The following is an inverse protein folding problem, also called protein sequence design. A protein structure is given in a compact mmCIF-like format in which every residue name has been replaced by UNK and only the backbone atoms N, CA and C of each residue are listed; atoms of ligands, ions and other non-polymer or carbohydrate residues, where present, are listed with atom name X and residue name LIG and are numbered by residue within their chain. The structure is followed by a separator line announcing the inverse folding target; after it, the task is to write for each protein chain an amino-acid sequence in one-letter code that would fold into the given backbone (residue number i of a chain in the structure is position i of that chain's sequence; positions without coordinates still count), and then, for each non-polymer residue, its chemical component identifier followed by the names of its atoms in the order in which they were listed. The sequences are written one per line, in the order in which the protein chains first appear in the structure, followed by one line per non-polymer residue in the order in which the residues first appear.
data_IF_080336814223
#
_entry.id   IF_080336814223
#
_cell.length_a   1.000
_cell.length_b   1.000
_cell.length_c   1.000
_cell.angle_alpha   90.00
_cell.angle_beta   90.00
_cell.angle_gamma   90.00
#
_symmetry.space_group_name_H-M   'P 1'
#
loop_
_entity.id
_entity.type
_entity.pdbx_description
1 polymer ?
#
# COMPACT_ATOMS: atom_id res chain seq x y z
N UNK A 1 -10.40 16.56 -13.42
CA UNK A 1 -10.82 15.74 -13.08
C UNK A 1 -11.78 15.38 -11.57
N UNK A 2 -12.46 14.89 -11.61
CA UNK A 2 -12.99 14.29 -10.10
C UNK A 2 -12.24 13.19 -9.28
N UNK A 3 -11.76 13.25 -8.52
CA UNK A 3 -10.86 12.20 -8.24
C UNK A 3 -11.17 11.51 -6.19
N UNK A 4 -11.96 10.53 -6.20
CA UNK A 4 -12.65 9.74 -5.76
C UNK A 4 -11.44 8.76 -4.54
N UNK A 5 -10.66 9.24 -3.32
CA UNK A 5 -9.74 8.64 -3.04
C UNK A 5 -10.16 8.35 -1.34
N UNK A 6 -9.98 6.50 -1.38
CA UNK A 6 -10.47 5.84 -0.11
C UNK A 6 -8.99 6.12 0.53
N UNK A 7 -8.86 5.84 2.04
CA UNK A 7 -8.04 6.17 2.78
C UNK A 7 -6.58 6.93 2.51
N UNK A 8 -7.45 7.91 1.60
CA UNK A 8 -6.48 9.36 1.53
C UNK A 8 -5.45 10.10 2.68
N UNK A 9 -5.94 9.68 3.71
CA UNK A 9 -5.63 10.33 5.41
C UNK A 9 -4.77 9.25 5.38
N UNK A 10 -4.57 7.93 4.87
CA UNK A 10 -3.10 7.32 5.15
C UNK A 10 -2.11 7.21 5.04
N UNK A 11 -1.10 6.39 5.01
CA UNK A 11 0.43 6.16 4.93
C UNK A 11 0.29 7.03 3.52
N UNK A 12 -0.02 6.19 2.73
CA UNK A 12 0.53 6.31 0.83
C UNK A 12 -0.60 7.27 0.52
N UNK A 13 -1.86 7.05 1.40
CA UNK A 13 -2.70 7.88 0.54
C UNK A 13 -2.50 9.60 0.75
N UNK A 14 -1.82 9.91 1.88
CA UNK A 14 -1.83 11.30 1.76
C UNK A 14 -0.53 12.18 1.66
N UNK A 15 0.65 10.88 1.35
CA UNK A 15 1.37 11.50 -0.21
C UNK A 15 0.64 11.54 -1.17
N UNK A 16 0.42 10.41 -1.90
CA UNK A 16 -0.52 10.56 -2.83
C UNK A 16 -1.13 11.57 -3.15
N UNK A 17 -2.13 12.24 -2.24
CA UNK A 17 -2.79 13.32 -2.31
C UNK A 17 -2.41 14.75 -2.51
N UNK A 18 -1.29 15.03 -1.50
CA UNK A 18 -0.21 16.00 -1.75
C UNK A 18 0.09 16.47 -3.62
N UNK A 19 0.38 14.94 -4.16
CA UNK A 19 1.15 15.12 -4.86
C UNK A 19 -0.18 15.29 -6.21
N UNK A 20 -1.47 14.83 -5.59
CA UNK A 20 -2.36 15.07 -6.52
C UNK A 20 -3.20 16.53 -6.65
N UNK A 21 -3.07 17.32 -5.45
CA UNK A 21 -3.81 18.40 -4.91
C UNK A 21 -3.04 19.59 -5.76
N UNK A 22 -1.83 19.40 -6.30
CA UNK A 22 -1.02 20.52 -6.81
C UNK A 22 -1.41 20.46 -8.31
N UNK A 23 -2.46 19.86 -9.07
CA UNK A 23 -2.97 20.04 -10.01
C UNK A 23 -4.46 20.17 -9.76
N UNK A 24 -5.39 20.63 -11.18
CA UNK A 24 -6.74 21.32 -11.19
C UNK A 24 -7.15 19.86 -11.16
N UNK A 25 -6.96 19.53 -10.16
CA UNK A 25 -8.21 17.91 -9.71
C UNK A 25 -9.31 18.23 -8.75
N UNK A 26 -10.46 18.32 -8.70
CA UNK A 26 -11.59 17.97 -7.46
C UNK A 26 -11.21 16.69 -6.72
N UNK A 27 -10.74 16.44 -5.70
CA UNK A 27 -10.31 15.50 -4.82
C UNK A 27 -11.29 15.47 -3.48
N UNK A 28 -12.09 14.52 -3.45
CA UNK A 28 -13.04 14.25 -2.34
C UNK A 28 -12.09 12.59 -1.74
N UNK A 29 -12.24 12.97 -0.44
CA UNK A 29 -11.49 11.44 0.40
C UNK A 29 -12.65 11.22 0.70
N UNK A 30 -12.63 10.34 1.47
CA UNK A 30 -13.63 9.05 2.25
C UNK A 30 -12.56 8.79 3.39
N UNK A 31 -13.11 8.47 4.41
CA UNK A 31 -12.09 7.92 5.67
C UNK A 31 -13.26 8.16 6.75
N UNK A 32 -12.59 6.25 7.78
CA UNK A 32 -13.45 6.24 8.55
C UNK A 32 -12.90 7.21 10.35
N UNK A 33 -12.04 8.09 10.18
CA UNK A 33 -11.49 8.85 11.39
C UNK A 33 -11.02 10.19 10.54
N UNK A 34 -10.95 11.19 11.28
CA UNK A 34 -10.19 12.66 10.97
C UNK A 34 -8.79 13.12 11.56
N UNK A 35 -8.87 11.71 12.99
CA UNK A 35 -7.39 12.06 13.29
C UNK A 35 -6.43 12.20 12.40
N UNK A 36 -6.32 12.10 11.52
CA UNK A 36 -4.80 12.46 10.41
C UNK A 36 -5.35 13.12 9.75
N UNK A 37 -6.30 14.08 9.75
CA UNK A 37 -6.58 15.40 8.39
C UNK A 37 -5.33 16.06 8.27
N UNK A 38 -4.47 16.28 9.45
CA UNK A 38 -2.93 16.96 9.75
C UNK A 38 -1.92 16.42 8.26
N UNK A 39 -2.16 15.40 7.89
CA UNK A 39 -1.11 14.85 7.37
C UNK A 39 -1.46 15.29 5.68
N UNK A 40 -2.44 16.18 5.24
CA UNK A 40 -2.55 16.75 4.27
C UNK A 40 -2.13 18.05 4.34
N UNK A 41 -1.02 18.27 3.21
CA UNK A 41 0.01 19.65 3.41
C UNK A 41 -1.23 20.74 2.27
N UNK A 42 -1.72 20.08 1.47
CA UNK A 42 -2.05 21.09 0.52
C UNK A 42 -3.81 20.57 0.15
N UNK A 43 -4.62 21.67 0.97
CA UNK A 43 -6.19 21.37 0.91
C UNK A 43 -7.32 21.73 0.09
N UNK A 44 -6.76 22.31 -0.27
CA UNK A 44 -7.75 23.99 -0.97
C UNK A 44 -8.39 23.21 -2.20
N UNK A 45 -8.09 22.39 -2.68
CA UNK A 45 -8.96 21.64 -3.80
C UNK A 45 -9.47 20.35 -3.57
N UNK A 46 -9.41 19.78 -2.01
CA UNK A 46 -9.29 18.79 -1.69
C UNK A 46 -10.60 18.55 -0.27
N UNK A 47 -11.45 17.81 -0.44
CA UNK A 47 -12.68 17.76 0.36
C UNK A 47 -12.81 16.40 0.94
N UNK A 48 -13.09 16.35 2.13
CA UNK A 48 -12.56 15.37 3.33
C UNK A 48 -14.09 15.34 3.97
N UNK A 49 -14.16 13.67 3.55
CA UNK A 49 -15.84 13.13 4.36
C UNK A 49 -15.78 12.13 5.33
N UNK A 50 -16.09 12.12 6.46
CA UNK A 50 -16.02 11.14 7.39
C UNK A 50 -16.92 10.38 7.03
N UNK A 51 -16.95 8.67 6.47
CA UNK A 51 -17.61 7.84 6.46
C UNK A 51 -16.86 6.46 6.97
N UNK A 52 -17.55 5.33 7.49
CA UNK A 52 -16.95 3.75 7.03
C UNK A 52 -17.80 3.39 5.84
N UNK A 53 -16.45 3.16 5.62
CA UNK A 53 -16.86 2.57 3.79
C UNK A 53 -18.08 0.67 3.87
N UNK A 54 -18.07 0.39 4.82
CA UNK A 54 -18.79 -0.73 5.04
C UNK A 54 -20.51 -0.13 5.24
N UNK A 55 -20.92 1.21 5.70
CA UNK A 55 -21.97 1.68 4.66
C UNK A 55 -22.31 2.25 3.54
N UNK A 56 -22.69 0.87 2.91
CA UNK A 56 -22.98 0.46 0.89
C UNK A 56 -23.88 1.49 0.91
N UNK A 57 -24.82 2.26 1.39
CA UNK A 57 -26.25 3.08 1.12
C UNK A 57 -25.34 4.35 1.08
N UNK A 58 -24.67 4.90 2.25
CA UNK A 58 -24.02 6.13 1.67
C UNK A 58 -22.74 6.06 1.10
N UNK A 59 -22.31 5.27 1.20
CA UNK A 59 -21.19 5.22 -0.66
C UNK A 59 -21.80 5.18 -1.25
N UNK A 60 -22.72 4.46 -1.39
CA UNK A 60 -23.57 4.24 -3.67
C UNK A 60 -23.59 5.85 -3.47
N UNK A 61 -24.17 6.87 -2.45
CA UNK A 61 -25.30 7.33 -2.67
C UNK A 61 -23.66 9.07 -2.94
N UNK A 62 -22.45 8.76 -2.15
CA UNK A 62 -21.68 9.37 -2.32
C UNK A 62 -21.30 9.64 -4.32
N UNK A 63 -20.95 7.99 -4.70
CA UNK A 63 -20.34 7.66 -5.83
C UNK A 63 -21.19 8.59 -6.98
N UNK A 64 -22.76 8.44 -6.95
CA UNK A 64 -23.94 8.63 -7.34
C UNK A 64 -24.15 10.18 -7.38
N UNK A 65 -23.19 10.63 -6.32
CA UNK A 65 -23.81 12.41 -6.56
C UNK A 65 -22.18 12.78 -6.77
N UNK A 66 -20.90 12.25 -6.63
CA UNK A 66 -19.91 13.00 -6.80
C UNK A 66 -19.26 12.43 -8.36
N UNK A 67 -20.20 11.54 -8.96
CA UNK A 67 -19.48 10.61 -10.21
C UNK A 67 -17.98 10.94 -10.66
N UNK A 68 -17.37 10.25 -9.94
CA UNK A 68 -15.94 9.85 -10.03
C UNK A 68 -15.25 9.68 -11.29
N UNK A 69 -14.20 10.91 -11.86
CA UNK A 69 -13.74 10.20 -12.91
C UNK A 69 -12.47 8.87 -12.79
N UNK A 70 -12.12 8.78 -11.64
CA UNK A 70 -10.98 7.71 -11.02
C UNK A 70 -11.65 7.83 -9.75
N UNK A 71 -11.57 6.17 -9.40
CA UNK A 71 -11.84 6.13 -7.76
C UNK A 71 -10.22 5.50 -7.85
N UNK A 72 -9.50 5.82 -6.50
CA UNK A 72 -8.83 4.93 -6.27
C UNK A 72 -8.55 4.66 -4.57
N UNK A 73 -8.71 3.19 -4.73
CA UNK A 73 -8.94 2.66 -3.18
C UNK A 73 -7.67 1.95 -2.78
N UNK A 74 -7.71 2.65 -1.64
CA UNK A 74 -6.09 2.42 -0.57
C UNK A 74 -7.14 2.01 0.36
N UNK A 75 -8.00 2.31 1.00
CA UNK A 75 -8.49 1.98 2.34
C UNK A 75 -8.93 0.33 2.12
N UNK A 76 -8.88 0.20 3.62
CA UNK A 76 -8.85 -1.35 3.74
C UNK A 76 -8.33 -1.94 5.44
N UNK A 77 -8.63 -2.87 5.98
CA UNK A 77 -7.27 -3.27 6.97
C UNK A 77 -6.01 -3.67 6.58
N UNK A 78 -5.38 -3.32 7.04
CA UNK A 78 -4.13 -3.88 6.59
C UNK A 78 -2.97 -4.23 7.41
N UNK A 79 -3.27 -4.30 8.78
CA UNK A 79 -2.81 -5.77 10.11
C UNK A 79 -2.96 -6.99 9.60
N UNK A 80 -2.12 -7.81 9.35
CA UNK A 80 -2.09 -9.42 9.45
C UNK A 80 -3.01 -9.62 10.78
N UNK A 81 -1.94 -9.55 11.67
CA UNK A 81 -2.92 -9.94 13.29
C UNK A 81 -4.44 -9.65 13.57
N UNK A 82 -4.94 -8.64 12.74
CA UNK A 82 -6.29 -7.92 13.33
C UNK A 82 -7.19 -9.09 11.96
N UNK A 83 -6.40 -9.24 11.09
CA UNK A 83 -6.90 -10.14 10.26
C UNK A 83 -7.65 -11.20 10.58
N UNK A 84 -6.71 -11.77 11.54
CA UNK A 84 -6.82 -13.48 12.08
C UNK A 84 -7.72 -12.79 13.19
N UNK A 85 -7.84 -11.83 14.22
CA UNK A 85 -8.85 -11.63 15.33
C UNK A 85 -10.02 -11.53 14.87
N UNK A 86 -10.15 -10.57 13.78
CA UNK A 86 -11.39 -10.07 13.12
C UNK A 86 -11.45 -10.43 11.80
N UNK A 87 -11.82 -11.79 11.07
CA UNK A 87 -12.08 -11.89 9.48
C UNK A 87 -13.12 -11.66 9.00
N UNK A 88 -13.99 -11.45 9.68
CA UNK A 88 -15.04 -10.91 9.39
C UNK A 88 -15.12 -9.47 8.49
N UNK A 89 -14.99 -8.46 9.68
CA UNK A 89 -14.42 -7.41 9.54
C UNK A 89 -13.30 -6.87 8.33
N UNK A 90 -12.55 -8.01 8.26
CA UNK A 90 -11.75 -7.54 6.90
C UNK A 90 -12.18 -8.15 5.89
N UNK A 91 -12.75 -9.11 6.05
CA UNK A 91 -13.63 -9.45 4.61
C UNK A 91 -14.70 -8.41 3.83
N UNK A 92 -15.08 -7.92 4.90
CA UNK A 92 -16.23 -6.37 4.75
C UNK A 92 -15.08 -5.17 4.24
N UNK A 93 -14.23 -4.85 5.40
CA UNK A 93 -13.24 -4.17 4.89
C UNK A 93 -13.02 -3.99 3.39
N UNK A 94 -11.69 -5.20 3.07
CA UNK A 94 -11.05 -5.14 1.97
C UNK A 94 -12.26 -5.72 0.65
N UNK A 95 -12.68 -7.01 0.81
CA UNK A 95 -13.16 -7.55 -0.33
C UNK A 95 -14.57 -7.15 -0.72
N UNK A 96 -15.17 -6.57 0.31
CA UNK A 96 -16.78 -6.36 0.01
C UNK A 96 -17.31 -4.93 -0.32
N UNK A 97 -16.29 -4.22 0.62
CA UNK A 97 -16.18 -2.97 -0.46
C UNK A 97 -15.14 -2.70 -1.44
N UNK A 98 -14.53 -3.47 -2.05
CA UNK A 98 -14.26 -3.48 -3.44
C UNK A 98 -14.98 -3.71 -4.29
N UNK A 99 -16.05 -4.76 -4.31
CA UNK A 99 -16.86 -5.62 -4.83
C UNK A 99 -17.57 -4.39 -4.89
N UNK A 100 -18.89 -3.99 -4.25
CA UNK A 100 -19.29 -2.69 -4.06
C UNK A 100 -19.21 -1.75 -4.69
N UNK A 101 -17.94 -1.30 -4.64
CA UNK A 101 -17.74 -0.33 -5.27
C UNK A 101 -17.62 -0.67 -7.11
N UNK A 102 -17.42 -1.04 -7.58
CA UNK A 102 -17.03 -1.94 -8.85
C UNK A 102 -18.50 -2.29 -9.20
N UNK A 103 -19.38 -2.88 -8.25
CA UNK A 103 -20.92 -2.57 -8.96
C UNK A 103 -21.71 -1.35 -9.43
N UNK A 104 -21.43 -1.29 -7.78
CA UNK A 104 -21.92 0.52 -8.05
C UNK A 104 -21.16 1.55 -8.89
N UNK A 105 -20.33 1.37 -9.87
CA UNK A 105 -19.47 1.90 -11.04
C UNK A 105 -20.49 1.42 -12.34
N UNK A 106 -20.57 0.27 -12.44
CA UNK A 106 -21.24 -0.96 -13.42
C UNK A 106 -22.49 -0.32 -13.46
N UNK A 107 -23.64 -0.34 -12.48
CA UNK A 107 -24.98 -0.14 -12.18
C UNK A 107 -25.59 1.34 -12.56
N UNK A 108 -24.33 2.37 -12.07
CA UNK A 108 -24.48 3.84 -12.51
C UNK A 108 -23.75 4.13 -14.15
N UNK A 109 -23.24 2.76 -14.28
CA UNK A 109 -22.77 3.57 -16.37
C UNK A 109 -21.75 4.21 -16.57
N UNK A 110 -20.91 4.46 -15.10
CA UNK A 110 -19.95 5.61 -14.78
C UNK A 110 -18.90 5.63 -15.89
N UNK A 111 -18.15 6.11 -16.75
CA UNK A 111 -17.28 5.75 -17.35
C UNK A 111 -15.93 6.51 -16.24
N UNK A 112 -15.61 5.64 -15.29
CA UNK A 112 -14.80 5.93 -14.36
C UNK A 112 -13.65 4.64 -14.07
N UNK A 113 -12.42 5.00 -14.46
CA UNK A 113 -11.21 4.25 -13.55
C UNK A 113 -11.30 3.67 -12.44
N UNK A 114 -11.10 2.61 -12.23
CA UNK A 114 -10.96 1.98 -10.54
C UNK A 114 -9.93 1.70 -10.67
N UNK A 115 -9.09 2.58 -9.73
CA UNK A 115 -7.41 1.80 -9.67
C UNK A 115 -7.56 1.14 -7.93
N UNK A 116 -7.01 0.26 -7.93
CA UNK A 116 -7.02 -1.51 -6.53
C UNK A 116 -5.60 -0.75 -6.04
N UNK A 117 -5.50 -0.29 -5.11
CA UNK A 117 -3.64 -0.42 -4.73
C UNK A 117 -4.02 -2.05 -3.40
N UNK A 118 -3.09 -3.25 -3.46
CA UNK A 118 -2.98 -4.32 -3.39
C UNK A 118 -1.39 -4.32 -2.60
N UNK A 119 -0.77 -5.58 -2.24
CA UNK A 119 0.16 -5.94 -1.87
C UNK A 119 0.85 -7.43 -2.28
N UNK A 120 2.33 -7.28 -2.11
CA UNK A 120 2.97 -7.85 -2.43
C UNK A 120 2.60 -9.56 -1.22
N UNK A 121 2.02 -9.14 0.04
CA UNK A 121 1.22 -10.52 0.81
C UNK A 121 -0.01 -11.72 -0.17
N UNK A 122 -0.39 -10.98 -1.31
CA UNK A 122 -1.27 -11.90 -2.37
C UNK A 122 -0.47 -12.71 -2.98
N UNK A 123 1.00 -13.09 -2.99
CA UNK A 123 1.85 -13.57 -3.22
C UNK A 123 1.54 -15.54 -2.18
N UNK A 124 2.07 -14.88 -1.16
CA UNK A 124 2.59 -15.47 0.28
C UNK A 124 3.98 -16.09 -0.23
N UNK A 125 4.58 -17.48 0.10
CA UNK A 125 5.74 -17.80 -0.01
C UNK A 125 5.75 -17.87 -1.75
N UNK A 126 7.03 -16.95 -2.83
CA UNK A 126 7.24 -17.52 -3.83
C UNK A 126 7.93 -18.87 -3.86
N UNK A 127 7.73 -19.56 -4.94
CA UNK A 127 8.63 -20.68 -5.78
C UNK A 127 10.13 -20.28 -6.04
N UNK A 128 9.44 -18.80 -6.76
CA UNK A 128 10.68 -18.51 -7.96
C UNK A 128 10.96 -17.06 -7.35
N UNK A 129 12.34 -16.58 -7.99
CA UNK A 129 12.35 -15.65 -7.86
C UNK A 129 12.96 -15.00 -8.91
N UNK A 130 13.40 -13.55 -9.51
CA UNK A 130 11.73 -12.41 -8.79
C UNK A 130 10.78 -12.78 -9.01
N UNK A 131 9.91 -12.24 -8.50
CA UNK A 131 8.49 -12.44 -8.78
C UNK A 131 7.99 -11.39 -9.86
N UNK A 132 7.04 -12.07 -10.74
CA UNK A 132 6.55 -11.33 -11.64
C UNK A 132 5.33 -10.97 -11.21
N UNK A 133 4.19 -10.55 -12.64
CA UNK A 133 2.84 -9.92 -12.37
C UNK A 133 2.33 -11.20 -12.43
N UNK A 134 2.38 -12.79 -13.43
CA UNK A 134 2.06 -13.92 -13.39
C UNK A 134 2.65 -14.83 -12.24
N UNK A 135 3.30 -14.26 -11.26
CA UNK A 135 3.87 -15.64 -10.46
C UNK A 135 2.51 -15.57 -9.49
N UNK A 136 2.21 -17.13 -9.94
CA UNK A 136 0.72 -17.90 -8.31
C UNK A 136 1.08 -16.98 -7.56
N UNK A 137 -0.55 -16.62 -7.11
CA UNK A 137 -0.45 -16.10 -5.66
C UNK A 137 -1.25 -17.21 -4.38
N UNK A 138 -0.78 -17.74 -3.60
CA UNK A 138 -0.48 -18.01 -2.17
C UNK A 138 -0.86 -17.57 -1.24
N UNK A 139 -1.47 -16.51 -0.79
CA UNK A 139 -1.24 -16.00 0.40
C UNK A 139 -1.59 -16.49 2.40
N UNK A 140 -0.95 -16.28 2.49
CA UNK A 140 -1.03 -17.11 4.08
C UNK A 140 -1.83 -16.33 4.73
N UNK A 141 -2.53 -15.27 4.93
CA UNK A 141 -2.86 -14.53 5.70
C UNK A 141 -4.35 -13.81 4.57
N UNK A 142 -5.58 -14.09 6.18
CA UNK A 142 -6.59 -13.69 5.62
C UNK A 142 -7.03 -12.44 4.80
N UNK A 143 -6.13 -11.36 5.62
CA UNK A 143 -5.83 -10.15 5.00
C UNK A 143 -5.21 -10.08 3.46
N UNK A 144 -4.43 -10.89 2.89
CA UNK A 144 -3.61 -11.25 1.68
C UNK A 144 -4.41 -12.30 0.59
N UNK A 145 -5.49 -12.97 1.11
CA UNK A 145 -6.77 -13.74 0.77
C UNK A 145 -7.73 -12.68 0.21
N UNK A 146 -8.24 -11.78 0.61
CA UNK A 146 -9.11 -11.04 0.50
C UNK A 146 -8.73 -9.39 0.04
N UNK A 147 -7.59 -9.36 -0.13
CA UNK A 147 -7.16 -8.47 -1.11
C UNK A 147 -6.90 -9.12 -2.86
N UNK A 148 -6.61 -10.25 -2.25
CA UNK A 148 -6.21 -11.71 -4.17
C UNK A 148 -7.74 -11.14 -4.14
N UNK A 149 -9.06 -11.81 -3.82
CA UNK A 149 -10.36 -11.46 -3.82
C UNK A 149 -10.67 -10.27 -4.42
N UNK A 150 -10.39 -9.16 -3.90
CA UNK A 150 -10.16 -7.51 -4.78
C UNK A 150 -9.97 -7.86 -6.31
N UNK A 151 -8.25 -8.38 -6.05
CA UNK A 151 -7.97 -8.22 -7.46
C UNK A 151 -8.65 -8.97 -8.27
N UNK A 152 -9.53 -10.34 -8.22
CA UNK A 152 -10.04 -10.81 -9.06
C UNK A 152 -11.33 -10.34 -9.62
N UNK A 153 -12.07 -9.79 -8.60
CA UNK A 153 -13.44 -8.90 -8.48
C UNK A 153 -12.99 -7.40 -9.89
N UNK A 154 -11.46 -6.83 -9.56
CA UNK A 154 -11.15 -5.74 -10.94
C UNK A 154 -10.81 -6.73 -12.31
N UNK A 155 -10.50 -7.88 -11.68
CA UNK A 155 -10.46 -8.70 -13.29
C UNK A 155 -11.41 -8.46 -14.26
N UNK A 156 -12.30 -9.53 -13.08
CA UNK A 156 -13.99 -10.20 -13.78
C UNK A 156 -14.78 -8.70 -14.20
N UNK A 157 -14.84 -7.79 -12.93
CA UNK A 157 -15.58 -6.37 -13.78
C UNK A 157 -14.74 -5.76 -15.24
N UNK A 158 -13.82 -5.76 -15.09
CA UNK A 158 -13.09 -5.82 -16.91
C UNK A 158 -13.55 -6.54 -17.48
N UNK A 159 -13.30 -8.06 -17.66
CA UNK A 159 -12.83 -8.99 -18.64
C UNK A 159 -14.55 -8.89 -18.86
N UNK A 160 -15.99 -9.23 -17.85
CA UNK A 160 -16.93 -8.95 -18.46
C UNK A 160 -17.78 -7.98 -18.73
N UNK A 161 -17.28 -6.54 -17.81
CA UNK A 161 -18.16 -5.69 -17.95
C UNK A 161 -17.38 -4.82 -18.43
N UNK A 162 -16.90 -4.94 -19.24
CA UNK A 162 -15.51 -3.52 -19.96
C UNK A 162 -14.84 -2.48 -19.07
N UNK A 163 -15.02 -2.47 -17.44
CA UNK A 163 -14.60 -1.54 -16.84
C UNK A 163 -13.30 -1.20 -16.81
N UNK A 164 -12.79 0.16 -16.45
CA UNK A 164 -11.60 0.25 -16.99
C UNK A 164 -11.06 0.43 -15.44
N UNK A 165 -10.49 -0.62 -15.39
CA UNK A 165 -9.92 -1.37 -13.92
C UNK A 165 -8.14 -1.60 -13.88
N UNK A 166 -7.57 -0.97 -12.96
CA UNK A 166 -6.01 -1.39 -12.93
C UNK A 166 -5.75 -1.29 -11.41
N UNK A 167 -4.69 -2.15 -11.24
CA UNK A 167 -4.68 -2.71 -10.40
C UNK A 167 -2.42 -2.76 -9.55
N UNK A 168 -2.38 -2.19 -8.71
CA UNK A 168 -1.11 -2.29 -8.35
C UNK A 168 -0.48 -2.73 -6.92
N UNK A 169 0.46 -3.68 -7.19
CA UNK A 169 0.57 -4.56 -5.52
C UNK A 169 2.33 -3.36 -5.31
N UNK A 170 2.06 -3.02 -3.89
CA UNK A 170 3.42 -2.57 -3.43
C UNK A 170 4.10 -3.63 -2.91
N UNK A 171 5.72 -3.30 -2.40
CA UNK A 171 6.26 -3.78 -2.04
C UNK A 171 6.36 -3.47 -0.22
N UNK A 172 7.66 -3.57 0.08
CA UNK A 172 7.53 -3.31 1.51
C UNK A 172 7.91 -1.30 1.14
N UNK A 173 6.75 -0.91 2.00
CA UNK A 173 7.30 0.70 1.47
C UNK A 173 7.22 1.41 2.96
N UNK A 174 8.36 2.01 3.27
CA UNK A 174 8.55 2.88 4.09
C UNK A 174 8.90 4.64 4.15
N UNK A 175 8.18 5.34 4.95
CA UNK A 175 8.63 6.38 4.69
C UNK A 175 7.99 7.48 5.66
N UNK A 176 7.75 8.77 5.99
CA UNK A 176 6.77 9.76 6.79
C UNK A 176 5.58 9.70 6.87
N UNK A 177 4.88 9.48 7.92
CA UNK A 177 3.40 9.42 7.88
C UNK A 177 2.79 7.99 8.44
N UNK A 178 3.64 6.76 8.17
CA UNK A 178 3.39 5.68 8.41
C UNK A 178 3.27 5.33 9.83
N UNK A 179 2.24 4.34 10.15
CA UNK A 179 1.76 4.61 11.89
C UNK A 179 2.75 3.26 12.18
N UNK A 180 3.83 3.87 13.54
CA UNK A 180 4.57 2.76 14.09
C UNK A 180 4.14 2.14 15.12
N UNK A 181 3.73 0.78 14.57
CA UNK A 181 2.89 0.10 15.07
C UNK A 181 3.56 -1.47 14.93
N UNK A 182 4.40 -2.33 15.73
CA UNK A 182 4.97 -3.25 15.83
C UNK A 182 4.63 -4.48 14.57
N UNK A 183 2.97 -4.63 14.72
CA UNK A 183 2.28 -5.73 13.71
C UNK A 183 2.06 -4.99 12.74
N UNK A 184 2.15 -4.35 11.83
CA UNK A 184 1.49 -3.10 10.93
C UNK A 184 2.90 -3.30 9.78
N UNK A 185 3.85 -2.12 10.36
CA UNK A 185 4.88 -2.20 9.30
C UNK A 185 6.37 -2.36 9.96
N UNK A 186 6.77 -3.53 9.87
CA UNK A 186 8.40 -3.76 10.70
C UNK A 186 9.02 -2.88 10.16
N UNK A 187 9.22 -2.07 9.10
CA UNK A 187 9.90 -1.49 8.26
C UNK A 187 10.97 0.28 9.31
N UNK A 188 9.29 0.78 9.33
CA UNK A 188 9.03 1.95 10.05
C UNK A 188 9.10 1.85 11.59
N UNK A 189 8.75 0.89 11.91
CA UNK A 189 8.70 0.19 13.45
C UNK A 189 10.51 0.46 13.87
N UNK A 190 11.51 -0.89 12.98
CA UNK A 190 12.75 -0.81 13.38
C UNK A 190 13.64 0.83 13.32
N UNK A 191 12.87 1.54 12.34
CA UNK A 191 13.65 2.90 12.15
C UNK A 191 13.44 3.89 13.32
N UNK A 192 12.22 3.39 13.57
CA UNK A 192 11.38 4.16 15.24
C UNK A 192 12.70 3.93 16.19
N UNK A 193 12.47 2.49 16.32
CA UNK A 193 12.86 2.39 17.61
C UNK A 193 14.71 2.51 17.26
N UNK A 194 14.97 2.38 16.49
CA UNK A 194 16.53 2.40 16.24
C UNK A 194 16.68 4.05 16.45
N UNK A 195 15.91 5.02 16.27
CA UNK A 195 16.25 6.57 16.72
C UNK A 195 16.18 6.75 18.15
N UNK A 196 14.65 6.20 18.85
CA UNK A 196 14.11 6.25 20.24
C UNK A 196 15.03 5.45 21.40
N UNK A 197 14.46 4.15 21.20
CA UNK A 197 15.33 3.15 21.82
C UNK A 197 16.93 2.89 21.71
N UNK A 198 17.52 3.18 21.07
CA UNK A 198 18.95 2.86 20.28
C UNK A 198 18.96 1.25 20.27
N UNK A 199 18.05 0.74 20.31
CA UNK A 199 17.98 -1.04 20.13
C UNK A 199 16.38 -1.31 18.71
N UNK A 200 17.21 -2.45 18.24
CA UNK A 200 16.61 -3.15 17.42
C UNK A 200 16.47 -4.30 17.31
N UNK A 201 15.49 -5.25 16.92
CA UNK A 201 15.51 -6.54 17.45
C UNK A 201 15.33 -7.22 15.67
N UNK A 202 15.99 -8.52 15.21
CA UNK A 202 16.30 -8.45 13.78
C UNK A 202 15.85 -10.03 13.86
N UNK A 203 15.14 -10.67 13.99
CA UNK A 203 14.94 -12.12 14.04
C UNK A 203 16.09 -12.91 12.58
N UNK A 204 16.35 -14.34 12.54
CA UNK A 204 16.77 -15.03 11.52
C UNK A 204 18.17 -14.06 11.41
N UNK A 205 18.76 -13.96 12.58
CA UNK A 205 19.96 -13.18 12.12
C UNK A 205 20.24 -11.96 10.81
N UNK A 206 18.95 -11.65 10.45
CA UNK A 206 18.76 -10.90 9.37
C UNK A 206 19.04 -11.76 8.05
N UNK A 207 19.26 -13.10 7.83
CA UNK A 207 19.46 -13.70 6.86
C UNK A 207 18.45 -14.21 5.65
N UNK A 208 17.29 -13.55 5.82
CA UNK A 208 16.76 -13.23 4.44
C UNK A 208 16.54 -11.44 4.07
N UNK A 209 16.31 -11.08 2.66
CA UNK A 209 16.01 -10.26 2.24
C UNK A 209 14.89 -10.01 1.65
N UNK A 210 13.88 -8.68 1.49
CA UNK A 210 13.52 -7.70 0.99
C UNK A 210 13.25 -7.19 -0.09
N UNK A 211 12.25 -6.54 -0.86
CA UNK A 211 12.49 -5.49 -1.64
C UNK A 211 12.24 -4.39 -1.45
N UNK A 212 12.79 -3.22 -1.06
CA UNK A 212 12.12 -1.90 -0.10
C UNK A 212 11.48 -0.53 -0.79
N UNK A 213 11.22 -0.36 -0.94
CA UNK A 213 10.99 1.34 -1.46
C UNK A 213 10.20 2.16 -0.56
N UNK A 214 11.35 3.36 -1.05
CA UNK A 214 10.45 4.66 -0.62
C UNK A 214 9.25 5.35 -0.67
N UNK A 215 8.67 5.81 0.29
CA UNK A 215 7.06 6.59 -0.15
C UNK A 215 6.76 7.21 -1.61
N UNK A 216 8.00 8.09 -1.75
CA UNK A 216 7.95 9.06 -3.45
C UNK A 216 8.22 8.63 -4.22
N UNK A 217 9.01 6.92 -4.35
CA UNK A 217 8.43 6.16 -5.19
C UNK A 217 7.49 5.65 -5.63
N UNK A 218 6.84 4.95 -4.39
CA UNK A 218 5.38 4.76 -4.71
C UNK A 218 4.47 6.10 -5.35
N UNK A 219 4.16 6.98 -5.00
CA UNK A 219 3.52 7.70 -5.07
C UNK A 219 3.86 7.84 -6.16
N UNK A 220 5.00 8.53 -7.13
CA UNK A 220 5.32 8.68 -8.49
C UNK A 220 4.94 7.35 -9.51
N UNK A 221 5.54 6.21 -8.99
CA UNK A 221 4.89 4.86 -9.80
C UNK A 221 2.79 4.79 -9.99
N UNK A 222 2.38 5.24 -8.44
CA UNK A 222 1.06 5.89 -8.66
C UNK A 222 0.33 6.76 -9.45
N UNK A 223 1.37 7.91 -9.84
CA UNK A 223 1.31 8.54 -10.54
C UNK A 223 1.20 8.29 -12.36
N UNK A 224 2.17 7.37 -12.50
CA UNK A 224 2.42 7.22 -13.90
C UNK A 224 1.73 6.22 -14.09
N UNK A 225 0.73 4.99 -13.08
CA UNK A 225 -0.09 4.17 -13.45
C UNK A 225 -1.55 4.76 -13.87
N UNK A 226 -2.23 6.19 -12.84
CA UNK A 226 -2.61 7.48 -13.40
C UNK A 226 -2.81 7.86 -14.56
N UNK A 227 -1.86 7.70 -15.37
CA UNK A 227 -1.54 8.66 -16.55
C UNK A 227 -1.39 7.54 -17.82
N UNK A 228 -0.82 6.49 -17.46
CA UNK A 228 -0.34 5.21 -18.49
C UNK A 228 -0.60 3.96 -17.84
N UNK A 229 -1.29 3.54 -17.20
CA UNK A 229 -1.57 2.41 -16.96
C UNK A 229 -2.42 2.03 -17.61
N UNK A 230 -2.46 0.18 -18.46
CA UNK A 230 -3.36 -0.20 -19.45
C UNK A 230 -4.60 -0.81 -18.75
N UNK A 231 -6.33 -0.39 -18.59
CA UNK A 231 -7.31 -1.16 -18.65
C UNK A 231 -6.91 -2.54 -18.80
N UNK A 232 -7.32 -3.70 -17.27
CA UNK A 232 -7.65 -5.19 -16.80
C UNK A 232 -5.74 -5.20 -16.31
N UNK A 233 -4.98 -4.46 -16.53
CA UNK A 233 -3.67 -4.78 -16.30
C UNK A 233 -3.04 -4.44 -14.85
N UNK A 234 -2.51 -5.35 -14.09
CA UNK A 234 -1.75 -5.22 -13.02
C UNK A 234 -0.07 -4.61 -13.26
N UNK A 235 0.76 -3.75 -12.08
CA UNK A 235 2.03 -3.51 -12.44
C UNK A 235 2.17 -3.86 -10.73
N UNK A 236 3.41 -4.10 -10.47
CA UNK A 236 4.47 -3.77 -9.50
C UNK A 236 5.21 -2.60 -9.53
N UNK A 237 4.65 -2.20 -7.94
CA UNK A 237 5.78 -0.60 -7.77
C UNK A 237 6.52 -1.17 -6.16
N UNK A 238 7.72 -1.42 -7.08
CA UNK A 238 8.78 -1.88 -6.09
C UNK A 238 10.20 -1.25 -6.35
N UNK A 239 11.16 -0.99 -5.57
CA UNK A 239 12.53 -0.94 -5.82
C UNK A 239 13.17 -2.13 -7.12
N UNK A 240 12.76 -3.00 -7.14
CA UNK A 240 13.29 -4.65 -7.37
C UNK A 240 15.18 -4.77 -7.17
N UNK A 241 15.26 -4.12 -5.83
CA UNK A 241 16.94 -3.95 -5.26
C UNK A 241 16.11 -4.98 -4.09
N UNK A 242 17.56 -6.31 -4.21
CA UNK A 242 17.34 -7.51 -3.37
C UNK A 242 18.24 -6.29 -1.71
N UNK A 243 17.85 -6.53 -1.23
CA UNK A 243 18.10 -5.74 0.51
C UNK A 243 18.56 -6.35 1.47
N UNK A 244 19.26 -7.24 2.13
CA UNK A 244 19.19 -8.37 3.29
C UNK A 244 18.79 -7.50 4.61
N UNK A 245 18.38 -8.23 5.25
CA UNK A 245 17.63 -7.34 6.76
C UNK A 245 19.00 -7.52 7.75
N UNK A 246 19.68 -7.89 7.89
CA UNK A 246 21.13 -7.64 8.24
C UNK A 246 21.59 -6.49 7.68
N UNK A 247 22.11 -6.13 6.56
CA UNK A 247 22.28 -4.94 5.60
C UNK A 247 21.78 -3.36 6.22
N UNK A 248 20.48 -3.81 6.22
CA UNK A 248 19.28 -2.76 6.64
C UNK A 248 19.46 -2.48 8.11
N UNK A 249 19.44 -3.71 9.19
CA UNK A 249 20.20 -3.36 10.45
C UNK A 249 21.50 -2.78 10.12
N UNK A 250 22.53 -2.82 9.75
CA UNK A 250 23.72 -1.89 9.81
C UNK A 250 23.38 -0.91 9.35
N UNK A 251 22.74 -0.49 8.40
CA UNK A 251 21.94 1.05 7.70
C UNK A 251 21.77 1.87 8.88
N UNK A 252 20.86 0.98 9.99
CA UNK A 252 20.66 1.65 11.31
C UNK A 252 21.61 1.76 12.07
N UNK A 253 22.12 1.34 12.75
CA UNK A 253 23.58 1.12 13.61
C UNK A 253 24.11 2.24 13.70
N UNK A 254 24.75 2.74 11.55
CA UNK A 254 25.29 3.76 11.28
C UNK A 254 24.95 5.33 11.37
N UNK A 255 23.70 5.23 11.17
CA UNK A 255 22.52 6.30 11.28
C UNK A 255 22.34 6.98 12.42
N UNK A 256 22.18 5.72 13.72
CA UNK A 256 21.60 5.91 14.85
C UNK A 256 22.40 5.34 15.98
N UNK A 257 23.51 4.89 15.89
CA UNK A 257 24.62 4.40 17.01
C UNK A 257 23.34 3.48 17.90
N UNK A 258 22.06 2.58 17.18
CA UNK A 258 21.62 1.51 17.60
C UNK A 258 22.06 0.47 17.96
N UNK A 259 21.89 -0.48 18.87
CA UNK A 259 22.25 -1.98 19.48
C UNK A 259 21.06 -2.68 18.62
N UNK A 260 21.63 -3.79 17.67
CA UNK A 260 21.24 -5.01 17.00
C UNK A 260 21.19 -5.92 17.68
N UNK A 261 19.99 -6.62 18.07
CA UNK A 261 19.68 -7.89 18.65
C UNK A 261 19.25 -8.68 17.58
N UNK A 262 19.51 -10.02 18.12
CA UNK A 262 18.84 -11.25 17.20
C UNK A 262 17.95 -12.09 18.18
N UNK A 263 16.70 -11.89 18.72
CA UNK A 263 15.90 -12.86 19.13
C UNK A 263 15.96 -14.26 18.45
N UNK A 264 15.51 -14.93 19.30
CA UNK A 264 14.56 -16.25 18.86
C UNK A 264 13.12 -15.90 18.19
N UNK A 265 13.34 -16.44 16.28
CA UNK A 265 12.04 -15.93 15.72
C UNK A 265 10.99 -16.90 16.35
N UNK A 266 9.43 -15.97 16.85
CA UNK A 266 8.33 -16.62 16.83
C UNK A 266 7.54 -17.46 16.08
N UNK A 267 7.25 -18.56 16.68
CA UNK A 267 6.50 -19.60 15.60
C UNK A 267 5.23 -18.98 14.78
N UNK A 268 4.37 -17.69 15.22
CA UNK A 268 3.29 -17.32 14.32
C UNK A 268 3.94 -16.62 13.50
N UNK A 269 5.51 -15.74 13.27
CA UNK A 269 5.97 -15.32 12.09
C UNK A 269 6.58 -16.05 11.29
N UNK A 270 7.01 -17.54 11.77
CA UNK A 270 7.44 -18.55 10.72
C UNK A 270 6.73 -19.16 9.81
N UNK A 271 5.20 -18.93 10.34
CA UNK A 271 3.89 -19.72 9.42
C UNK A 271 3.68 -18.54 8.56
N UNK A 272 3.43 -17.21 9.01
CA UNK A 272 3.05 -15.96 7.97
C UNK A 272 3.96 -15.18 7.54
N UNK A 273 5.32 -15.59 7.29
CA UNK A 273 6.67 -15.00 6.51
C UNK A 273 6.42 -15.72 5.51
N UNK A 274 6.59 -14.45 3.84
CA UNK A 274 6.38 -14.60 2.76
C UNK A 274 8.14 -15.24 2.56
N UNK A 275 9.13 -15.22 3.16
CA UNK A 275 10.56 -15.60 3.28
C UNK A 275 10.87 -14.57 2.21
N UNK A 276 11.93 -14.62 1.32
CA UNK A 276 12.91 -14.21 0.72
C UNK A 276 11.96 -13.52 -0.69
N UNK A 277 11.85 -12.52 -0.87
CA UNK A 277 10.92 -11.40 -1.50
C UNK A 277 11.65 -10.58 -2.58
N UNK A 278 12.02 -10.17 -3.68
CA UNK A 278 12.07 -9.39 -4.81
C UNK A 278 11.56 -9.49 -6.24
N UNK A 279 11.07 -7.95 -6.76
CA UNK A 279 10.51 -8.40 -8.14
C UNK A 279 10.72 -7.52 -8.97
N UNK A 280 10.27 -8.04 -10.24
CA UNK A 280 10.98 -7.79 -11.55
C UNK A 280 9.78 -6.58 -11.79
N UNK A 281 10.09 -5.21 -11.73
CA UNK A 281 9.33 -4.04 -12.09
C UNK A 281 9.14 -3.83 -13.66
N UNK A 282 9.76 -4.37 -14.44
CA UNK A 282 9.96 -4.34 -15.56
C UNK A 282 9.07 -3.67 -16.27
N UNK A 283 7.78 -4.14 -15.98
CA UNK A 283 6.58 -3.65 -16.66
C UNK A 283 6.44 -1.93 -16.64
N UNK A 284 5.86 -1.75 -15.73
CA UNK A 284 5.82 -0.35 -14.73
C UNK A 284 7.30 0.08 -15.57
N UNK A 285 8.53 -0.23 -15.65
CA UNK A 285 9.47 0.54 -16.67
C UNK A 285 9.31 1.04 -17.75
N UNK A 286 8.86 0.10 -18.29
CA UNK A 286 8.67 0.38 -19.89
C UNK A 286 7.18 1.79 -19.59
N UNK A 287 6.87 1.96 -19.17
CA UNK A 287 5.69 3.18 -18.97
C UNK A 287 6.26 4.52 -18.62
N UNK A 288 7.74 4.37 -18.41
CA UNK A 288 8.74 5.35 -17.81
C UNK A 288 9.26 5.82 -16.54
N UNK A 289 8.58 4.75 -15.59
CA UNK A 289 8.93 5.23 -14.35
C UNK A 289 10.06 4.25 -13.81
N UNK A 290 10.77 5.13 -12.38
CA UNK A 290 12.08 3.94 -12.17
C UNK A 290 11.82 5.00 -10.66
N UNK A 291 12.15 3.77 -9.66
CA UNK A 291 12.31 4.21 -8.68
C UNK A 291 14.11 5.00 -8.30
N UNK A 292 13.80 6.32 -7.52
CA UNK A 292 14.98 6.74 -7.38
C UNK A 292 15.84 7.26 -6.10
N UNK A 293 15.23 6.44 -4.99
CA UNK A 293 14.90 6.62 -3.77
C UNK A 293 16.75 5.49 -3.18
N UNK A 294 17.72 5.89 -2.91
CA UNK A 294 18.11 4.17 -2.52
C UNK A 294 17.79 4.37 -1.06
N UNK A 295 18.08 3.10 -0.41
CA UNK A 295 17.68 2.55 1.11
C UNK A 295 17.88 3.26 1.96
N UNK A 296 19.49 3.92 1.97
CA UNK A 296 19.95 4.66 3.18
C UNK A 296 19.42 6.16 3.12
N UNK A 297 19.37 6.76 1.77
CA UNK A 297 18.24 7.91 1.74
C UNK A 297 17.33 7.85 2.01
N UNK A 298 16.48 6.91 2.13
CA UNK A 298 15.00 6.86 2.57
C UNK A 298 14.99 6.38 4.03
N UNK A 299 16.02 5.80 4.74
CA UNK A 299 16.06 5.38 6.00
C UNK A 299 16.41 6.87 6.26
N UNK A 300 17.45 7.85 5.85
CA UNK A 300 18.25 9.22 6.53
C UNK A 300 17.01 10.05 6.32
N UNK A 301 16.19 10.26 5.49
CA UNK A 301 14.86 10.98 5.10
C UNK A 301 13.95 10.45 6.13
N UNK A 302 13.54 9.23 6.83
CA UNK A 302 12.50 8.80 7.78
C UNK A 302 12.59 9.24 8.96
N UNK A 303 14.49 9.37 9.54
CA UNK A 303 14.86 9.21 10.53
C UNK A 303 14.90 10.76 10.88
N UNK A 304 15.14 11.84 10.20
CA UNK A 304 14.92 13.28 9.90
C UNK A 304 13.31 13.84 10.12
N UNK A 305 12.15 13.00 9.42
CA UNK A 305 10.87 13.45 10.23
C UNK A 305 10.50 12.56 11.27
N UNK A 306 10.91 11.62 11.50
CA UNK A 306 11.11 11.32 13.07
C UNK A 306 11.79 12.00 14.48
N UNK A 307 12.40 12.54 13.90
CA UNK A 307 13.38 13.84 14.57
C UNK A 307 12.23 14.27 15.16
N UNK A 308 11.98 15.29 13.88
CA UNK A 308 11.12 16.52 13.76
C UNK A 308 9.85 16.46 14.29
N UNK A 309 9.11 15.43 14.78
CA UNK A 309 7.94 15.02 15.14
C UNK A 309 7.68 13.62 15.96
#
# INVERSE_FOLDING_TARGET
MRLLITGGLGFIGSHLVDSLSKKSHKIKILTKTLAKKDNIINSHNVKIEKIDLVNFKRLGQIIEKFKPDIIIHLAGNTSHSKSFEKPLEDIESNAKTTLFMLEKIRELGLSCKFVLGSTFIVIGKPTKLPVTESTPCNPTTIYGTNKLASEHFCKIYHDVYGLDTVIFRITNSYGPREQVIPTKNAVNFLIHEALHRKKISIYNKGKFFRDFIYIDDVVSGINVILKKGRSGELYWISSGKKIWFYEFANLLEKNTNCKVMYPKTPTYTKKVDVGNFIVNNSKLRKLGWSPKISINAGIRKTLDYFQSN
#
